data_IF_906295556433
#
_entry.id   IF_906295556433
#
_cell.length_a   1.000
_cell.length_b   1.000
_cell.length_c   1.000
_cell.angle_alpha   90.00
_cell.angle_beta   90.00
_cell.angle_gamma   90.00
#
_symmetry.space_group_name_H-M   'P 1'
#
loop_
_entity.id
_entity.type
_entity.pdbx_description
1 polymer ?
#
# COMPACT_ATOMS: atom_id res chain seq x y z
N UNK A 1 -8.33 8.82 -5.71
CA UNK A 1 -7.40 8.21 -5.42
C UNK A 1 -5.72 9.32 -5.67
N UNK A 2 -4.99 9.71 -4.51
CA UNK A 2 -4.22 10.99 -4.60
C UNK A 2 -2.77 10.53 -5.12
N UNK A 3 -2.63 8.54 -5.28
CA UNK A 3 -1.92 8.60 -6.22
C UNK A 3 -1.99 7.88 -7.90
N UNK A 4 -3.04 8.88 -8.01
CA UNK A 4 -3.31 8.93 -10.04
C UNK A 4 -2.94 10.20 -10.35
N UNK A 5 -2.01 10.35 -11.68
CA UNK A 5 -1.51 11.36 -12.03
C UNK A 5 -2.02 11.89 -13.16
N UNK A 6 -2.09 13.17 -13.93
CA UNK A 6 -2.39 13.76 -14.88
C UNK A 6 -2.46 12.52 -16.47
N UNK A 7 -1.50 12.07 -16.56
CA UNK A 7 -0.96 11.17 -17.86
C UNK A 7 -1.66 10.42 -17.08
N UNK A 8 -2.03 9.15 -16.17
CA UNK A 8 -3.05 8.47 -16.34
C UNK A 8 -4.49 8.34 -16.48
N UNK A 9 -4.86 9.67 -16.06
CA UNK A 9 -6.22 10.69 -16.11
C UNK A 9 -6.44 10.59 -17.47
N UNK A 10 -5.50 11.42 -18.72
CA UNK A 10 -5.54 11.23 -19.83
C UNK A 10 -5.43 10.25 -20.74
N UNK A 11 -4.69 9.15 -20.19
CA UNK A 11 -4.77 7.63 -20.69
C UNK A 11 -6.38 6.92 -20.53
N UNK A 12 -6.62 7.18 -19.25
CA UNK A 12 -7.53 6.83 -19.08
C UNK A 12 -9.27 7.30 -19.67
N UNK A 13 -9.30 8.35 -20.00
CA UNK A 13 -10.06 9.05 -20.82
C UNK A 13 -10.13 8.94 -22.78
N UNK A 14 -8.87 9.19 -22.80
CA UNK A 14 -8.73 8.78 -23.91
C UNK A 14 -8.90 6.98 -24.36
N UNK A 15 -8.76 6.25 -23.36
CA UNK A 15 -9.65 4.85 -23.45
C UNK A 15 -10.88 4.72 -23.72
N UNK A 16 -11.39 5.77 -22.99
CA UNK A 16 -13.18 5.54 -22.65
C UNK A 16 -13.94 6.07 -23.59
N UNK A 17 -12.73 7.38 -24.90
CA UNK A 17 -13.35 7.77 -25.58
C UNK A 17 -13.47 6.75 -26.71
N UNK A 18 -12.25 6.31 -26.90
CA UNK A 18 -11.99 4.93 -27.79
C UNK A 18 -13.05 3.63 -27.68
N UNK A 19 -13.32 3.45 -26.13
CA UNK A 19 -14.34 2.09 -26.31
C UNK A 19 -15.79 2.73 -26.32
N UNK A 20 -16.47 4.27 -26.51
CA UNK A 20 -17.28 4.46 -26.79
C UNK A 20 -17.26 5.41 -27.95
N UNK A 21 -17.32 5.32 -29.30
CA UNK A 21 -16.90 5.83 -30.17
C UNK A 21 -17.91 6.90 -30.53
N UNK A 22 -19.48 6.42 -30.52
CA UNK A 22 -20.71 7.19 -30.59
C UNK A 22 -20.22 8.53 -29.43
N UNK A 23 -20.20 8.65 -28.41
CA UNK A 23 -19.91 9.74 -27.45
C UNK A 23 -17.55 9.74 -27.44
N UNK A 24 -17.52 9.93 -28.62
CA UNK A 24 -15.67 10.26 -28.51
C UNK A 24 -15.21 11.66 -28.10
N UNK A 25 -16.49 12.54 -28.73
CA UNK A 25 -16.14 13.74 -28.26
C UNK A 25 -16.67 14.51 -26.58
N UNK A 26 -17.06 13.53 -25.81
CA UNK A 26 -17.48 13.69 -24.73
C UNK A 26 -16.54 13.12 -23.34
N UNK A 27 -15.89 13.76 -22.46
CA UNK A 27 -15.23 13.52 -21.66
C UNK A 27 -15.71 12.17 -20.86
N UNK A 28 -14.61 11.51 -20.96
CA UNK A 28 -14.35 10.15 -20.24
C UNK A 28 -15.79 9.08 -21.41
N UNK A 29 -15.71 9.23 -22.36
CA UNK A 29 -17.05 8.62 -23.32
C UNK A 29 -18.20 8.96 -23.08
N UNK A 30 -18.67 10.09 -22.33
CA UNK A 30 -19.97 9.84 -21.73
C UNK A 30 -19.98 9.55 -20.40
N UNK A 31 -19.36 9.01 -19.81
CA UNK A 31 -19.66 7.98 -18.65
C UNK A 31 -19.66 9.54 -17.24
N UNK A 32 -20.28 8.67 -16.75
CA UNK A 32 -20.15 9.55 -15.09
C UNK A 32 -18.90 9.02 -14.37
N UNK A 33 -17.97 10.09 -14.10
CA UNK A 33 -16.68 9.91 -13.58
C UNK A 33 -17.30 10.25 -11.97
N UNK A 34 -16.38 9.92 -10.48
CA UNK A 34 -16.41 10.11 -9.34
C UNK A 34 -14.89 10.32 -8.53
N UNK A 35 -14.14 11.09 -8.60
CA UNK A 35 -12.88 11.32 -8.07
C UNK A 35 -12.50 11.14 -6.56
N UNK A 36 -12.49 9.88 -5.91
CA UNK A 36 -12.12 9.83 -4.44
C UNK A 36 -10.93 9.93 -4.04
N UNK A 37 -10.79 10.78 -3.17
CA UNK A 37 -9.22 10.30 -2.65
C UNK A 37 -9.12 11.89 -1.89
N UNK A 38 -7.51 11.69 -0.97
CA UNK A 38 -6.92 12.46 -0.23
C UNK A 38 -5.87 13.02 -0.63
N UNK A 39 -5.82 14.15 -1.21
CA UNK A 39 -4.25 15.23 -1.69
C UNK A 39 -3.07 15.28 -0.94
N UNK A 40 -3.90 15.40 0.26
CA UNK A 40 -2.56 15.73 1.66
C UNK A 40 -2.04 14.33 1.87
N UNK A 41 -2.20 13.25 0.99
CA UNK A 41 -1.36 11.66 1.41
C UNK A 41 -0.67 11.73 0.54
N UNK A 42 -0.04 10.94 0.05
CA UNK A 42 1.25 10.69 -1.05
C UNK A 42 0.53 10.78 -2.37
N UNK A 43 1.61 11.70 -2.88
CA UNK A 43 1.65 11.74 -4.30
C UNK A 43 1.50 10.56 -5.43
N UNK A 44 1.16 11.05 -7.06
CA UNK A 44 1.29 9.78 -7.75
C UNK A 44 3.22 9.40 -7.59
N UNK A 45 3.31 7.98 -8.20
CA UNK A 45 4.81 7.69 -8.36
C UNK A 45 4.97 7.78 -10.21
N UNK A 46 6.06 8.33 -10.17
CA UNK A 46 6.16 8.88 -11.52
C UNK A 46 5.68 9.66 -12.36
N UNK A 47 4.34 10.25 -12.15
CA UNK A 47 3.47 11.10 -13.00
C UNK A 47 3.32 12.29 -12.14
N UNK A 48 2.34 13.12 -12.46
CA UNK A 48 2.61 14.62 -12.37
C UNK A 48 1.00 14.54 -11.33
N UNK A 49 0.84 14.92 -9.71
CA UNK A 49 -0.30 15.15 -9.44
C UNK A 49 -1.52 15.69 -10.34
N UNK A 50 -2.75 15.50 -10.01
CA UNK A 50 -3.75 16.27 -10.26
C UNK A 50 -3.67 17.47 -10.54
N UNK A 51 -3.44 18.37 -9.25
CA UNK A 51 -3.42 19.89 -8.78
C UNK A 51 -2.33 20.78 -9.26
N UNK A 52 -1.52 19.40 -9.63
CA UNK A 52 -0.02 20.43 -10.13
C UNK A 52 -0.63 21.60 -11.12
N UNK A 53 0.33 22.76 -11.56
CA UNK A 53 0.16 23.96 -12.28
C UNK A 53 1.36 23.88 -13.32
N UNK A 54 2.68 22.94 -12.92
CA UNK A 54 3.64 22.80 -13.31
C UNK A 54 3.47 21.88 -14.69
N UNK A 55 4.00 22.56 -15.75
CA UNK A 55 4.21 21.61 -17.27
C UNK A 55 5.10 20.44 -16.93
N UNK A 56 4.46 19.55 -17.52
CA UNK A 56 5.14 18.01 -17.75
C UNK A 56 5.96 18.31 -19.11
N UNK A 57 7.26 17.55 -18.64
CA UNK A 57 8.42 17.52 -20.16
C UNK A 57 8.05 16.14 -20.03
N UNK A 58 7.36 15.37 -19.59
CA UNK A 58 7.11 13.73 -19.57
C UNK A 58 5.77 13.93 -20.40
N UNK A 59 5.61 13.24 -21.64
CA UNK A 59 4.78 13.39 -22.52
C UNK A 59 3.26 14.33 -22.46
N UNK A 60 4.07 15.42 -22.66
CA UNK A 60 3.43 16.76 -22.65
C UNK A 60 1.66 16.48 -22.94
N UNK A 61 1.00 16.04 -24.06
CA UNK A 61 -0.65 16.18 -24.76
C UNK A 61 -1.28 15.29 -23.81
N UNK A 62 -0.43 14.02 -23.15
CA UNK A 62 -1.22 13.40 -21.83
C UNK A 62 -1.85 13.72 -21.08
N UNK A 63 -0.77 14.77 -20.21
CA UNK A 63 -0.74 15.32 -18.93
C UNK A 63 -1.41 16.78 -19.28
N UNK A 64 -1.51 17.42 -20.09
CA UNK A 64 -2.10 18.84 -19.91
C UNK A 64 -3.39 18.55 -20.45
N UNK A 65 -4.05 17.07 -21.32
CA UNK A 65 -5.39 16.61 -21.37
C UNK A 65 -5.78 16.18 -19.95
N UNK A 66 -4.83 15.52 -18.98
CA UNK A 66 -5.30 14.69 -17.66
C UNK A 66 -5.47 16.22 -16.62
N UNK A 67 -4.92 16.97 -17.31
CA UNK A 67 -4.82 18.64 -15.95
C UNK A 67 -6.58 19.33 -16.64
N UNK A 68 -6.69 19.43 -17.90
CA UNK A 68 -7.88 20.10 -18.65
C UNK A 68 -9.02 18.83 -18.21
N UNK A 69 -9.32 18.03 -18.13
CA UNK A 69 -10.20 16.78 -17.64
C UNK A 69 -10.32 16.90 -16.34
N UNK A 70 -8.89 17.15 -15.57
CA UNK A 70 -9.17 17.85 -14.23
C UNK A 70 -10.11 18.79 -13.87
N UNK A 71 -9.57 19.82 -14.23
CA UNK A 71 -9.84 20.99 -14.09
C UNK A 71 -11.63 20.84 -14.58
N UNK A 72 -11.93 20.32 -15.14
CA UNK A 72 -13.48 20.16 -15.36
C UNK A 72 -14.36 19.52 -14.58
N UNK A 73 -13.66 19.25 -13.45
CA UNK A 73 -14.26 19.01 -11.74
C UNK A 73 -14.29 20.22 -11.25
N UNK A 74 -15.60 20.67 -10.98
CA UNK A 74 -15.66 21.71 -10.03
C UNK A 74 -16.41 21.89 -8.80
N UNK A 75 -17.16 20.63 -8.86
CA UNK A 75 -18.37 20.26 -7.87
C UNK A 75 -17.19 19.30 -6.70
N UNK A 76 -17.40 19.80 -5.53
CA UNK A 76 -16.30 18.69 -4.35
C UNK A 76 -17.14 18.86 -3.20
N UNK A 77 -16.90 17.53 -2.59
CA UNK A 77 -17.89 17.34 -1.86
C UNK A 77 -16.36 17.06 -0.54
N UNK A 78 -16.16 17.29 0.42
CA UNK A 78 -15.54 17.57 1.49
C UNK A 78 -16.10 16.44 3.23
N UNK A 79 -15.51 15.39 3.24
CA UNK A 79 -15.96 14.65 4.15
C UNK A 79 -15.37 15.27 5.57
N UNK A 80 -15.75 15.57 6.73
CA UNK A 80 -15.56 16.18 7.82
C UNK A 80 -15.42 15.38 9.04
N UNK A 81 -15.96 14.34 8.92
CA UNK A 81 -15.88 13.03 9.79
C UNK A 81 -14.76 12.33 9.79
N UNK A 82 -13.76 11.87 10.94
CA UNK A 82 -12.95 11.49 10.70
C UNK A 82 -13.57 9.51 11.41
N UNK A 83 -14.04 9.14 10.94
CA UNK A 83 -14.28 7.47 11.20
C UNK A 83 -13.09 6.76 11.56
N UNK A 84 -11.82 6.73 11.20
CA UNK A 84 -10.77 5.50 11.51
C UNK A 84 -10.38 6.11 12.85
N UNK A 85 -10.03 7.23 13.58
CA UNK A 85 -10.17 7.47 14.82
C UNK A 85 -11.04 8.21 15.63
N UNK A 86 -12.10 7.49 15.26
CA UNK A 86 -13.28 7.72 16.09
C UNK A 86 -13.90 7.45 17.69
N UNK A 87 -14.28 8.18 18.34
CA UNK A 87 -14.22 8.74 19.81
C UNK A 87 -13.80 9.62 20.46
N UNK A 88 -14.49 9.90 21.97
CA UNK A 88 -14.28 11.48 22.38
C UNK A 88 -13.71 11.41 23.73
N UNK A 89 -12.98 10.60 23.79
CA UNK A 89 -12.27 10.48 24.90
C UNK A 89 -11.45 11.24 25.12
N UNK A 90 -10.63 12.06 25.86
CA UNK A 90 -9.64 13.60 25.62
C UNK A 90 -8.41 13.06 24.78
N UNK A 91 -7.77 11.95 25.04
CA UNK A 91 -7.04 11.48 24.44
C UNK A 91 -7.18 11.17 22.68
N UNK A 92 -8.15 10.71 22.51
CA UNK A 92 -8.35 10.51 21.02
C UNK A 92 -8.93 11.57 20.74
N UNK A 93 -9.37 12.17 20.97
CA UNK A 93 -9.31 13.52 20.42
C UNK A 93 -8.28 14.50 20.02
N UNK A 94 -7.72 14.26 21.02
CA UNK A 94 -6.14 15.02 21.10
C UNK A 94 -5.55 14.46 20.13
N UNK A 95 -5.64 13.12 19.88
CA UNK A 95 -5.22 12.68 18.41
C UNK A 95 -5.34 12.63 17.44
N UNK A 96 -6.66 12.63 17.11
CA UNK A 96 -7.29 12.87 16.06
C UNK A 96 -6.90 14.37 15.59
N UNK A 97 -7.28 15.21 16.71
CA UNK A 97 -6.64 16.83 16.00
C UNK A 97 -5.00 16.70 15.41
N UNK A 98 -4.10 15.97 16.02
CA UNK A 98 -2.95 16.27 16.31
C UNK A 98 -2.86 15.84 14.38
N UNK A 99 -3.36 14.58 14.25
CA UNK A 99 -3.64 14.00 12.74
C UNK A 99 -3.97 14.91 11.80
N UNK A 100 -5.22 15.82 12.03
CA UNK A 100 -5.43 16.94 11.24
C UNK A 100 -4.22 17.96 10.94
N UNK A 101 -4.00 18.35 11.78
CA UNK A 101 -2.58 19.62 12.07
C UNK A 101 -1.38 18.71 11.28
N UNK A 102 -1.10 17.66 11.13
CA UNK A 102 -0.08 17.04 10.65
C UNK A 102 -0.39 16.82 8.88
N UNK A 103 -2.00 16.41 8.56
CA UNK A 103 -2.17 16.24 7.01
C UNK A 103 -1.87 17.71 6.72
N UNK A 104 -2.11 19.19 7.31
CA UNK A 104 -2.09 20.48 6.93
C UNK A 104 -0.62 20.77 7.16
N UNK A 105 0.15 20.10 7.50
CA UNK A 105 1.74 21.01 7.94
C UNK A 105 1.31 21.80 9.09
N UNK A 106 0.93 22.05 10.04
CA UNK A 106 0.36 22.75 11.14
C UNK A 106 0.27 22.43 12.08
N UNK A 107 1.05 20.90 12.39
CA UNK A 107 1.83 20.86 13.64
C UNK A 107 2.84 21.53 14.93
N UNK A 108 2.08 20.98 16.17
CA UNK A 108 2.37 22.07 17.16
C UNK A 108 3.42 21.63 18.06
N UNK A 109 4.64 22.17 19.16
CA UNK A 109 5.06 21.66 19.90
C UNK A 109 4.20 20.37 20.58
N UNK A 110 2.77 20.79 21.30
CA UNK A 110 1.96 19.84 21.33
C UNK A 110 1.29 18.34 21.58
N UNK A 111 1.69 18.04 19.48
CA UNK A 111 1.65 17.81 19.00
C UNK A 111 2.59 16.66 18.87
N UNK A 112 3.97 17.44 18.76
CA UNK A 112 5.09 16.44 18.81
C UNK A 112 5.40 16.16 20.47
N UNK A 113 4.96 16.65 21.35
CA UNK A 113 5.03 16.40 22.44
C UNK A 113 4.22 14.89 22.80
N UNK A 114 2.94 14.89 22.33
CA UNK A 114 1.55 13.54 22.17
C UNK A 114 2.74 12.17 21.12
N UNK A 115 3.31 12.58 20.08
CA UNK A 115 4.10 11.39 19.34
C UNK A 115 5.33 11.09 20.38
N UNK A 116 6.10 12.12 20.76
CA UNK A 116 7.26 11.21 21.31
C UNK A 116 6.92 11.02 22.95
N UNK A 117 5.78 10.32 22.94
CA UNK A 117 5.27 9.55 23.95
C UNK A 117 5.33 7.80 23.45
N UNK A 118 5.25 8.10 22.38
CA UNK A 118 5.26 6.93 21.88
C UNK A 118 6.53 6.35 20.67
N UNK A 119 7.77 7.14 21.38
CA UNK A 119 8.86 6.21 21.12
C UNK A 119 9.16 5.14 21.61
N UNK A 120 10.11 4.14 21.12
CA UNK A 120 10.26 3.09 21.62
C UNK A 120 11.16 3.17 23.02
N UNK A 121 11.93 4.02 23.08
CA UNK A 121 12.48 4.08 24.87
C UNK A 121 11.55 4.40 25.77
N UNK A 122 10.23 5.27 25.71
CA UNK A 122 9.13 5.80 26.76
C UNK A 122 8.37 4.13 26.54
N UNK A 123 8.24 3.50 25.98
CA UNK A 123 7.05 2.35 25.98
C UNK A 123 7.36 1.46 27.39
N UNK A 124 6.41 0.48 27.82
CA UNK A 124 6.38 -0.23 28.54
C UNK A 124 6.72 -1.18 27.98
N UNK A 125 7.65 -2.49 28.75
CA UNK A 125 8.11 -4.08 27.95
C UNK A 125 7.02 -4.57 26.89
N UNK A 126 5.40 -4.92 27.91
CA UNK A 126 4.38 -5.16 27.48
C UNK A 126 4.22 -4.54 26.11
N UNK A 127 4.16 -3.19 25.54
CA UNK A 127 3.71 -2.29 24.43
C UNK A 127 5.19 -2.68 23.88
N UNK A 128 6.11 -3.12 23.63
CA UNK A 128 7.16 -3.59 23.52
C UNK A 128 6.69 -4.72 22.52
N UNK A 129 6.75 -6.29 23.44
CA UNK A 129 5.85 -6.90 23.39
C UNK A 129 5.31 -7.06 22.06
N UNK A 130 4.05 -6.31 22.43
CA UNK A 130 3.02 -5.90 21.34
C UNK A 130 3.58 -5.14 19.85
N UNK A 131 4.70 -4.41 20.10
CA UNK A 131 5.05 -4.05 18.45
C UNK A 131 5.95 -4.72 17.82
N UNK A 132 6.71 -5.59 18.58
CA UNK A 132 7.23 -6.71 17.55
C UNK A 132 6.33 -7.36 16.78
N UNK A 133 5.20 -7.63 17.41
CA UNK A 133 4.22 -8.52 16.56
C UNK A 133 3.56 -7.52 15.52
N UNK A 134 3.16 -5.89 15.95
CA UNK A 134 2.41 -6.04 14.93
C UNK A 134 3.19 -5.41 13.29
N UNK A 135 3.02 -5.05 12.13
CA UNK A 135 3.37 -4.88 11.52
C UNK A 135 3.90 -3.63 11.60
N UNK A 136 5.01 -3.44 10.56
CA UNK A 136 5.85 -2.60 10.51
C UNK A 136 5.99 -1.96 9.14
N UNK A 137 5.72 -0.38 9.41
CA UNK A 137 6.08 0.29 8.05
C UNK A 137 7.13 1.09 7.97
N UNK A 138 7.70 1.14 6.82
CA UNK A 138 9.17 1.62 6.45
C UNK A 138 8.81 2.36 5.30
N UNK A 139 10.28 3.25 5.20
CA UNK A 139 9.70 4.32 4.41
C UNK A 139 10.80 3.56 2.60
N UNK A 140 11.17 2.42 2.62
CA UNK A 140 11.98 1.86 1.23
C UNK A 140 11.87 0.51 1.30
N UNK A 141 11.59 0.06 0.15
CA UNK A 141 11.83 -1.09 -0.16
C UNK A 141 12.58 -2.01 0.39
N UNK A 142 13.94 -1.44 0.53
CA UNK A 142 15.59 -2.14 0.90
C UNK A 142 15.59 -2.49 2.23
N UNK A 143 14.74 -1.60 3.46
CA UNK A 143 14.65 -1.74 5.05
C UNK A 143 13.36 -2.91 4.80
N UNK A 144 12.54 -2.56 4.29
CA UNK A 144 11.36 -3.63 3.92
C UNK A 144 12.03 -5.36 3.81
N UNK A 145 12.78 -5.07 2.94
CA UNK A 145 13.23 -6.61 2.29
C UNK A 145 14.39 -7.10 3.45
N UNK A 146 14.98 -5.79 3.98
CA UNK A 146 15.99 -6.32 5.56
C UNK A 146 15.04 -6.85 6.26
N UNK A 147 14.05 -6.30 6.95
CA UNK A 147 13.60 -6.36 7.92
C UNK A 147 12.58 -7.87 8.03
N UNK A 148 11.95 -8.02 6.76
CA UNK A 148 11.29 -9.35 6.40
C UNK A 148 12.64 -10.84 6.18
N UNK A 149 13.26 -10.39 5.93
CA UNK A 149 14.48 -11.51 5.89
C UNK A 149 14.94 -11.52 7.31
N UNK A 150 15.51 -10.78 8.14
CA UNK A 150 15.63 -11.11 9.53
C UNK A 150 15.14 -11.82 10.03
N UNK A 151 13.23 -11.10 9.95
CA UNK A 151 11.89 -11.69 10.91
C UNK A 151 11.84 -13.04 10.73
N UNK A 152 12.04 -13.38 8.94
CA UNK A 152 11.80 -14.86 8.68
C UNK A 152 13.02 -15.85 9.00
N UNK A 153 14.19 -15.40 8.77
CA UNK A 153 15.70 -16.10 9.51
C UNK A 153 15.29 -16.25 11.29
N UNK A 154 14.58 -15.39 11.69
CA UNK A 154 14.35 -15.67 12.93
C UNK A 154 13.73 -16.76 13.49
N UNK A 155 12.94 -17.22 12.43
CA UNK A 155 11.48 -18.51 12.88
C UNK A 155 12.44 -19.73 12.86
N UNK A 156 14.05 -19.28 12.56
CA UNK A 156 14.68 -20.66 12.54
C UNK A 156 13.95 -22.22 12.25
N UNK A 157 13.65 -22.34 11.57
CA UNK A 157 12.64 -23.08 10.20
C UNK A 157 12.96 -23.16 8.79
N UNK A 158 13.12 -24.28 8.23
CA UNK A 158 13.45 -24.48 6.69
C UNK A 158 12.81 -23.35 5.88
N UNK A 159 13.44 -22.33 5.38
CA UNK A 159 13.06 -21.37 4.13
C UNK A 159 13.12 -22.32 2.74
N UNK A 160 11.68 -22.01 2.02
CA UNK A 160 11.77 -22.44 0.49
C UNK A 160 11.49 -21.67 -0.11
N UNK A 161 12.55 -21.47 -1.82
CA UNK A 161 12.80 -20.34 -2.31
C UNK A 161 12.18 -20.25 -3.50
N UNK A 162 11.30 -19.95 -3.49
CA UNK A 162 10.23 -20.11 -4.27
C UNK A 162 10.45 -19.18 -5.91
N UNK A 163 11.11 -19.91 -7.09
CA UNK A 163 11.46 -19.19 -8.54
C UNK A 163 9.93 -18.98 -9.01
N UNK A 164 9.39 -17.76 -9.84
CA UNK A 164 8.85 -17.63 -10.68
C UNK A 164 9.09 -18.42 -11.60
N UNK A 165 7.98 -18.66 -12.31
CA UNK A 165 7.76 -19.44 -13.79
C UNK A 165 7.33 -18.24 -14.73
N UNK A 166 8.50 -17.99 -16.41
CA UNK A 166 8.06 -16.99 -16.61
C UNK A 166 8.05 -17.45 -18.38
N UNK A 167 7.43 -16.92 -19.41
CA UNK A 167 7.18 -17.20 -20.95
C UNK A 167 8.48 -16.80 -21.46
N UNK A 168 9.38 -15.44 -20.89
CA UNK A 168 10.75 -15.17 -21.50
C UNK A 168 11.44 -14.43 -21.09
N UNK A 169 12.96 -13.93 -21.01
CA UNK A 169 13.55 -13.75 -20.23
C UNK A 169 13.16 -11.65 -19.79
N UNK A 170 12.48 -11.54 -21.13
CA UNK A 170 11.66 -10.24 -20.66
C UNK A 170 10.73 -10.13 -19.59
N UNK A 171 10.00 -11.00 -19.38
CA UNK A 171 8.97 -11.29 -17.95
C UNK A 171 9.76 -11.09 -16.87
N UNK A 172 10.74 -11.99 -16.79
CA UNK A 172 12.00 -12.10 -15.56
C UNK A 172 12.12 -10.88 -15.21
N UNK A 173 12.53 -9.86 -16.05
CA UNK A 173 13.11 -8.63 -15.64
C UNK A 173 12.06 -7.64 -15.21
N UNK A 174 10.66 -7.76 -15.84
CA UNK A 174 9.70 -6.97 -15.53
C UNK A 174 9.51 -6.56 -14.10
N UNK A 175 8.98 -5.69 -13.81
CA UNK A 175 8.60 -5.21 -12.34
C UNK A 175 7.00 -6.14 -11.83
N UNK A 176 6.99 -6.20 -10.54
CA UNK A 176 6.28 -7.10 -9.43
C UNK A 176 4.87 -6.29 -10.07
N UNK A 177 4.88 -4.72 -10.44
CA UNK A 177 3.63 -4.09 -10.81
C UNK A 177 3.29 -4.74 -12.10
N UNK A 178 4.40 -4.68 -13.06
CA UNK A 178 3.38 -5.45 -14.37
C UNK A 178 3.20 -6.63 -14.29
N UNK A 179 3.36 -7.07 -13.24
CA UNK A 179 3.35 -8.55 -13.18
C UNK A 179 2.05 -8.29 -12.33
N UNK A 180 1.23 -7.66 -12.04
CA UNK A 180 0.13 -8.07 -10.84
C UNK A 180 0.65 -8.32 -9.45
N UNK A 181 1.56 -7.58 -9.02
CA UNK A 181 1.87 -8.19 -7.54
C UNK A 181 2.48 -9.38 -7.79
N UNK A 182 2.79 -9.93 -8.67
CA UNK A 182 3.80 -11.77 -8.28
C UNK A 182 4.99 -11.05 -8.33
N UNK A 183 5.78 -11.31 -7.17
CA UNK A 183 7.57 -11.17 -7.21
C UNK A 183 8.07 -12.17 -8.10
N UNK A 184 9.01 -11.97 -8.25
CA UNK A 184 10.20 -13.05 -9.30
C UNK A 184 10.72 -14.14 -8.29
N UNK A 185 10.57 -13.71 -7.07
CA UNK A 185 11.60 -14.79 -6.28
C UNK A 185 10.52 -14.68 -4.70
N UNK A 186 10.17 -15.53 -3.73
CA UNK A 186 9.51 -15.77 -2.67
C UNK A 186 10.11 -16.15 -1.62
N UNK A 187 10.68 -15.40 -0.83
CA UNK A 187 11.03 -16.61 0.75
C UNK A 187 10.21 -17.10 1.36
N UNK A 188 9.40 -18.15 1.69
CA UNK A 188 8.19 -18.56 2.73
C UNK A 188 9.01 -19.77 3.80
N UNK A 189 8.43 -19.76 4.87
CA UNK A 189 8.44 -20.87 5.79
C UNK A 189 7.29 -21.03 6.67
N UNK A 190 6.74 -22.56 7.49
CA UNK A 190 5.76 -22.13 8.20
C UNK A 190 5.77 -21.29 9.51
N UNK A 191 5.17 -20.63 9.36
CA UNK A 191 4.50 -19.35 10.68
C UNK A 191 5.43 -17.76 9.84
N UNK A 192 5.45 -17.95 8.89
CA UNK A 192 6.07 -16.61 8.08
C UNK A 192 4.57 -15.74 8.01
N UNK A 193 4.58 -14.66 8.47
CA UNK A 193 3.64 -13.20 8.35
C UNK A 193 3.78 -13.04 6.57
N UNK A 194 2.89 -13.55 5.89
CA UNK A 194 2.59 -12.71 4.51
C UNK A 194 1.39 -12.11 4.52
N UNK A 195 1.49 -11.45 3.25
CA UNK A 195 0.10 -10.89 2.44
C UNK A 195 -0.44 -10.75 1.03
N UNK A 196 -1.30 -10.53 0.82
CA UNK A 196 -2.18 -11.55 -0.57
C UNK A 196 -1.73 -10.46 -1.20
N UNK A 197 -0.94 -10.66 -2.85
CA UNK A 197 -1.01 -9.28 -3.28
C UNK A 197 -1.45 -8.82 -4.30
N UNK A 198 -2.82 -9.50 -4.64
CA UNK A 198 -3.72 -9.31 -5.64
C UNK A 198 -4.89 -9.51 -5.54
N UNK A 199 -6.09 -9.23 -5.92
CA UNK A 199 -7.54 -9.63 -5.73
C UNK A 199 -7.57 -11.21 -6.10
N UNK A 200 -7.89 -11.62 -5.02
CA UNK A 200 -8.32 -13.52 -5.36
C UNK A 200 -9.99 -13.41 -5.26
N UNK A 201 -10.42 -13.28 -4.07
CA UNK A 201 -11.83 -13.22 -3.83
C UNK A 201 -12.19 -11.76 -2.93
N UNK A 202 -12.26 -10.66 -3.59
CA UNK A 202 -13.05 -9.76 -2.50
C UNK A 202 -13.87 -9.97 -1.92
N UNK A 203 -15.19 -10.53 -2.18
CA UNK A 203 -16.38 -10.71 -1.37
C UNK A 203 -15.55 -11.54 0.16
N UNK A 204 -14.48 -12.28 0.13
CA UNK A 204 -14.38 -13.18 1.30
C UNK A 204 -13.13 -12.79 2.40
N UNK A 205 -12.78 -11.43 1.79
CA UNK A 205 -11.64 -10.95 2.22
C UNK A 205 -10.26 -11.19 1.94
N UNK A 206 -9.56 -11.84 0.66
CA UNK A 206 -8.54 -12.33 0.10
C UNK A 206 -8.37 -11.28 -0.82
N UNK A 207 -8.52 -10.05 -0.37
CA UNK A 207 -7.90 -8.58 -0.87
C UNK A 207 -6.59 -8.33 -1.20
N UNK A 208 -6.01 -7.86 -2.43
CA UNK A 208 -4.52 -7.07 -2.07
C UNK A 208 -4.43 -5.94 -0.48
N UNK A 209 -3.73 -6.79 -0.09
CA UNK A 209 -3.24 -6.34 1.18
C UNK A 209 -3.75 -7.52 2.71
N UNK A 210 -4.43 -8.05 2.23
CA UNK A 210 -4.45 -9.44 3.13
C UNK A 210 -3.74 -9.64 4.05
N UNK A 211 -3.64 -9.81 4.81
CA UNK A 211 -2.80 -10.17 5.96
C UNK A 211 -2.98 -11.58 6.41
N UNK A 212 -1.72 -12.71 6.75
CA UNK A 212 -2.06 -14.19 6.94
C UNK A 212 -0.51 -14.81 6.96
N UNK A 213 -0.89 -16.02 8.17
CA UNK A 213 0.80 -16.74 8.27
C UNK A 213 0.31 -17.77 7.68
N UNK A 214 1.80 -18.15 6.93
CA UNK A 214 1.32 -19.60 6.53
C UNK A 214 1.60 -20.16 7.29
N UNK A 215 1.00 -21.80 7.42
CA UNK A 215 0.83 -22.82 8.05
C UNK A 215 1.35 -24.02 7.48
N UNK A 216 1.22 -24.20 6.36
CA UNK A 216 1.72 -25.28 5.29
C UNK A 216 2.03 -25.16 3.65
N UNK A 217 2.90 -25.41 3.70
CA UNK A 217 3.57 -25.65 2.26
C UNK A 217 3.25 -27.25 1.58
N UNK A 218 2.59 -27.00 0.58
CA UNK A 218 2.77 -28.47 -0.13
C UNK A 218 3.39 -28.46 -1.18
N UNK A 219 3.75 -29.66 -1.76
CA UNK A 219 4.11 -29.86 -3.35
C UNK A 219 3.70 -31.34 -3.86
N UNK A 220 3.34 -30.89 -5.26
CA UNK A 220 2.88 -32.30 -5.92
C UNK A 220 3.91 -33.74 -5.56
N UNK A 221 3.23 -34.76 -5.66
CA UNK A 221 4.19 -35.81 -5.72
C UNK A 221 5.50 -35.75 -6.32
N UNK A 222 6.50 -36.09 -6.07
CA UNK A 222 7.35 -36.30 -7.02
C UNK A 222 8.14 -35.14 -8.03
N UNK A 223 7.54 -34.22 -6.82
CA UNK A 223 8.34 -32.49 -7.56
C UNK A 223 9.32 -32.12 -6.94
N UNK A 224 10.65 -31.70 -7.26
CA UNK A 224 11.42 -30.76 -6.62
C UNK A 224 11.23 -29.61 -5.95
N UNK A 225 11.53 -29.13 -4.58
CA UNK A 225 11.33 -27.91 -4.11
C UNK A 225 12.22 -26.80 -4.68
N UNK A 226 13.11 -27.65 -5.27
CA UNK A 226 14.15 -26.28 -5.75
C UNK A 226 14.28 -25.42 -6.85
N UNK A 227 13.29 -26.38 -7.56
CA UNK A 227 12.70 -26.03 -8.79
C UNK A 227 11.53 -25.92 -9.45
N UNK A 228 10.48 -26.36 -8.21
CA UNK A 228 8.99 -26.50 -8.62
C UNK A 228 8.63 -25.33 -7.67
N UNK A 229 7.44 -24.70 -8.08
CA UNK A 229 6.70 -24.08 -6.98
C UNK A 229 5.31 -24.59 -6.19
N UNK A 230 5.56 -24.98 -4.80
CA UNK A 230 4.62 -25.31 -4.11
C UNK A 230 3.17 -25.32 -4.96
N UNK A 231 2.81 -26.65 -5.14
CA UNK A 231 1.36 -26.78 -5.66
C UNK A 231 0.22 -25.82 -4.62
N UNK A 232 0.51 -26.05 -3.62
CA UNK A 232 -0.58 -25.48 -2.45
C UNK A 232 0.35 -24.59 -1.24
N UNK A 233 0.06 -23.29 -0.53
CA UNK A 233 0.60 -22.92 0.54
C UNK A 233 -0.52 -22.27 1.25
N UNK A 234 -1.01 -22.50 2.75
CA UNK A 234 -2.11 -22.57 3.37
C UNK A 234 -1.66 -21.30 4.32
N UNK A 235 -2.59 -20.79 4.33
CA UNK A 235 -2.23 -19.46 5.16
C UNK A 235 -3.62 -19.55 6.27
N UNK A 236 -3.17 -18.83 7.33
CA UNK A 236 -4.47 -18.18 8.14
C UNK A 236 -4.27 -16.91 7.90
N UNK A 237 -5.85 -16.37 7.54
CA UNK A 237 -5.68 -15.20 7.35
C UNK A 237 -6.69 -14.21 7.64
N UNK A 238 -6.56 -13.27 8.76
CA UNK A 238 -7.70 -12.48 9.38
C UNK A 238 -8.79 -11.66 8.43
N UNK A 239 -9.82 -12.02 8.86
CA UNK A 239 -11.10 -11.43 8.16
C UNK A 239 -11.17 -12.37 6.86
N UNK A 240 -10.99 -13.15 6.55
CA UNK A 240 -11.45 -14.26 5.99
C UNK A 240 -12.86 -14.92 6.28
N UNK A 241 -14.07 -14.77 5.74
CA UNK A 241 -15.22 -15.37 5.54
C UNK A 241 -15.53 -16.24 4.37
N UNK A 242 -14.73 -16.87 3.98
CA UNK A 242 -15.25 -17.90 2.71
C UNK A 242 -15.56 -19.18 3.01
N UNK A 243 -15.79 -20.67 2.71
CA UNK A 243 -15.85 -21.58 2.79
C UNK A 243 -14.69 -22.43 3.87
N UNK A 244 -14.91 -22.95 4.85
CA UNK A 244 -14.10 -23.94 5.04
C UNK A 244 -13.05 -25.03 4.50
N UNK A 245 -11.66 -25.08 4.29
CA UNK A 245 -11.24 -26.38 3.44
C UNK A 245 -11.89 -27.17 3.73
N UNK A 246 -11.74 -28.38 2.47
CA UNK A 246 -12.18 -29.75 2.67
C UNK A 246 -11.65 -30.88 3.37
N UNK A 247 -11.38 -30.45 4.79
CA UNK A 247 -11.31 -31.42 5.79
C UNK A 247 -9.90 -32.27 5.17
N UNK A 248 -8.97 -31.84 4.81
CA UNK A 248 -7.68 -32.25 4.04
C UNK A 248 -6.55 -32.70 5.69
N UNK A 249 -6.49 -33.79 5.87
CA UNK A 249 -5.81 -34.32 7.11
C UNK A 249 -4.31 -33.47 7.43
N UNK A 250 -4.47 -32.98 8.19
CA UNK A 250 -3.42 -32.33 9.21
C UNK A 250 -3.44 -30.55 8.61
N UNK A 251 -4.60 -30.42 8.19
CA UNK A 251 -5.45 -28.66 7.92
C UNK A 251 -6.72 -28.61 8.50
N UNK A 252 -6.27 -27.57 9.31
CA UNK A 252 -7.32 -26.90 9.61
C UNK A 252 -8.19 -26.35 8.93
N UNK A 253 -9.97 -26.10 9.16
CA UNK A 253 -10.46 -25.80 8.32
C UNK A 253 -10.94 -24.52 7.95
N UNK A 254 -10.15 -23.50 9.10
CA UNK A 254 -9.92 -21.85 8.79
C UNK A 254 -8.87 -21.24 7.73
N UNK A 255 -7.81 -22.82 7.04
CA UNK A 255 -6.42 -22.08 6.56
C UNK A 255 -7.04 -22.06 4.74
N UNK A 256 -6.55 -20.78 4.64
CA UNK A 256 -7.22 -20.70 3.48
C UNK A 256 -5.79 -21.43 2.00
N UNK A 257 -6.22 -22.17 1.04
CA UNK A 257 -5.54 -22.60 0.25
C UNK A 257 -5.15 -21.62 -1.15
N UNK A 258 -3.95 -21.46 -0.89
CA UNK A 258 -2.98 -20.17 -2.16
C UNK A 258 -2.59 -21.25 -2.86
N UNK A 259 -2.89 -20.93 -4.09
CA UNK A 259 -2.46 -21.44 -5.50
C UNK A 259 -1.98 -20.59 -6.30
N UNK A 260 -0.41 -21.20 -7.02
CA UNK A 260 0.09 -20.30 -8.17
C UNK A 260 -0.78 -19.58 -9.17
N UNK A 261 -0.51 -18.76 -9.11
CA UNK A 261 -1.81 -17.89 -10.73
C UNK A 261 -0.82 -17.05 -11.45
N UNK A 262 -1.51 -16.97 -13.02
CA UNK A 262 -0.16 -16.05 -13.80
C UNK A 262 -0.62 -14.89 -14.42
N UNK A 263 -0.01 -14.44 -14.28
CA UNK A 263 -0.52 -12.91 -14.67
C UNK A 263 0.54 -13.00 -15.92
N UNK A 264 -0.38 -12.16 -16.58
CA UNK A 264 -0.18 -12.31 -18.15
C UNK A 264 -0.18 -10.02 -18.48
N UNK A 265 0.59 -9.73 -19.44
CA UNK A 265 0.45 -8.60 -20.04
C UNK A 265 1.30 -8.24 -21.43
N UNK A 266 1.26 -7.04 -21.92
CA UNK A 266 2.12 -6.75 -23.17
C UNK A 266 3.44 -5.91 -23.17
N UNK A 267 4.44 -5.84 -23.17
CA UNK A 267 5.16 -4.69 -23.50
C UNK A 267 4.89 -3.68 -24.15
N UNK A 268 6.02 -2.70 -24.77
CA UNK A 268 5.53 -1.92 -25.24
C UNK A 268 5.92 -2.18 -26.55
N UNK A 269 6.07 -3.10 -27.24
CA UNK A 269 6.39 -3.62 -28.43
C UNK A 269 4.90 -4.34 -28.65
N UNK A 270 4.16 -4.71 -27.65
CA UNK A 270 3.22 -5.81 -27.81
C UNK A 270 3.61 -6.97 -28.08
N UNK A 271 4.53 -7.48 -27.22
CA UNK A 271 5.03 -9.18 -27.00
C UNK A 271 4.48 -9.28 -26.05
N UNK A 272 3.28 -10.03 -25.57
CA UNK A 272 2.62 -11.33 -24.69
C UNK A 272 3.96 -11.51 -23.75
N UNK A 273 4.24 -11.15 -22.27
CA UNK A 273 4.68 -11.64 -21.22
C UNK A 273 3.99 -12.07 -20.21
N UNK A 274 4.42 -12.81 -19.46
CA UNK A 274 3.90 -14.17 -18.39
C UNK A 274 4.53 -14.01 -17.43
N UNK A 275 4.09 -14.04 -15.98
CA UNK A 275 4.97 -14.74 -14.92
C UNK A 275 3.88 -15.57 -13.98
N UNK A 276 4.30 -16.66 -13.46
CA UNK A 276 3.29 -17.55 -12.59
C UNK A 276 4.25 -17.73 -11.87
N UNK A 277 3.51 -17.27 -10.33
CA UNK A 277 4.09 -17.63 -8.85
C UNK A 277 2.79 -17.35 -8.04
N UNK A 278 2.79 -17.54 -6.89
CA UNK A 278 2.24 -17.70 -5.45
C UNK A 278 1.89 -15.94 -5.27
N UNK A 279 0.43 -15.57 -5.64
CA UNK A 279 0.12 -13.99 -4.45
C UNK A 279 0.59 -13.80 -3.56
N UNK A 280 1.54 -13.85 -3.25
CA UNK A 280 2.02 -13.53 -1.62
C UNK A 280 3.20 -12.82 -1.72
N UNK A 281 3.47 -11.88 -0.55
CA UNK A 281 5.18 -11.18 -0.25
C UNK A 281 4.75 -11.19 1.37
N UNK A 282 5.98 -11.58 1.71
CA UNK A 282 6.73 -11.48 3.08
C UNK A 282 6.07 -9.96 3.57
N UNK A 283 5.50 -10.22 5.55
CA UNK A 283 4.85 -8.87 5.33
C UNK A 283 4.69 -8.90 6.97
N UNK A 284 5.93 -8.81 7.24
CA UNK A 284 6.17 -8.50 8.95
C UNK A 284 6.50 -6.71 8.88
N UNK A 285 6.87 -6.80 7.86
CA UNK A 285 7.29 -4.77 7.10
C UNK A 285 6.65 -4.92 5.94
N UNK A 286 6.33 -3.58 5.65
CA UNK A 286 5.47 -3.03 4.40
C UNK A 286 5.85 -1.60 4.20
N UNK A 287 6.33 -1.16 3.03
CA UNK A 287 6.25 0.20 2.83
C UNK A 287 5.47 1.06 3.14
N UNK A 288 5.13 2.51 3.66
CA UNK A 288 4.18 3.13 3.66
C UNK A 288 3.47 3.68 2.64
N UNK A 289 3.91 3.76 2.00
CA UNK A 289 3.18 3.81 0.32
C UNK A 289 2.32 2.26 0.38
N UNK A 290 2.80 1.15 0.66
CA UNK A 290 1.46 0.07 0.44
C UNK A 290 0.33 -0.06 1.70
N UNK A 291 1.07 0.40 2.60
CA UNK A 291 0.13 0.72 3.99
C UNK A 291 -1.10 1.64 3.58
N UNK A 292 -1.23 2.95 2.66
CA UNK A 292 -1.98 3.62 2.24
C UNK A 292 -3.38 3.27 1.86
N UNK A 293 -4.23 3.72 2.52
CA UNK A 293 -5.74 3.32 2.93
C UNK A 293 -5.62 1.87 3.91
N UNK A 294 -4.91 1.21 4.23
CA UNK A 294 -5.37 0.02 5.17
C UNK A 294 -5.23 0.99 6.66
N UNK A 295 -6.12 0.25 7.56
CA UNK A 295 -6.23 0.65 8.93
C UNK A 295 -5.87 -0.54 9.77
N UNK A 296 -4.85 -0.14 10.57
CA UNK A 296 -4.40 -1.00 11.46
C UNK A 296 -4.74 -0.74 12.74
N UNK A 297 -4.95 -1.91 13.66
CA UNK A 297 -5.25 -1.42 15.25
C UNK A 297 -4.00 -1.12 15.86
N UNK A 298 -2.36 -1.92 15.11
CA UNK A 298 -1.34 -1.68 15.90
C UNK A 298 -0.38 -1.18 14.62
N UNK A 299 0.52 -0.66 14.73
CA UNK A 299 1.66 0.14 13.95
C UNK A 299 2.79 0.18 14.42
N UNK A 300 3.75 -0.91 14.27
CA UNK A 300 5.62 -0.22 14.52
C UNK A 300 6.29 0.57 13.13
N UNK A 301 6.49 2.20 13.06
CA UNK A 301 6.42 2.85 12.12
C UNK A 301 8.21 3.45 12.25
N UNK A 302 8.79 3.45 10.85
CA UNK A 302 9.87 4.04 10.97
C UNK A 302 9.99 5.27 10.01
N UNK A 303 10.33 6.17 10.23
CA UNK A 303 9.94 7.77 9.52
C UNK A 303 11.29 7.88 8.06
N UNK A 304 12.43 6.89 8.71
CA UNK A 304 14.01 7.24 8.35
C UNK A 304 14.02 9.00 8.90
N UNK A 305 15.34 9.19 8.08
CA UNK A 305 15.97 10.62 8.39
C UNK A 305 14.87 11.91 7.65
N UNK A 306 14.23 11.81 6.52
CA UNK A 306 13.32 12.71 5.99
C UNK A 306 12.26 12.18 4.98
N UNK A 307 11.42 13.50 5.31
CA UNK A 307 10.38 13.24 4.54
C UNK A 307 10.50 13.41 2.95
N UNK A 308 11.31 12.29 2.30
CA UNK A 308 11.53 11.86 0.30
C UNK A 308 10.33 12.76 -0.37
N UNK A 309 8.88 12.20 0.41
CA UNK A 309 7.72 12.64 -0.13
C UNK A 309 6.50 13.37 0.92
N UNK A 310 6.34 14.74 0.12
CA UNK A 310 5.05 14.78 1.21
C UNK A 310 3.89 14.00 1.17
N UNK A 311 3.63 14.28 2.42
CA UNK A 311 2.67 13.05 3.38
C UNK A 311 2.96 12.23 3.63
N UNK A 312 4.29 11.51 3.59
CA UNK A 312 4.82 10.14 4.23
C UNK A 312 4.70 9.97 6.01
N UNK A 313 5.11 11.18 6.68
CA UNK A 313 4.53 11.20 7.93
C UNK A 313 3.13 10.83 7.99
N UNK A 314 2.54 11.76 7.65
CA UNK A 314 0.87 11.50 7.79
C UNK A 314 0.10 10.54 7.30
N UNK A 315 0.90 9.95 5.96
CA UNK A 315 0.03 8.70 5.47
C UNK A 315 0.74 7.56 7.16
N UNK A 316 1.88 7.20 6.99
CA UNK A 316 2.10 6.57 8.41
C UNK A 316 1.45 6.38 9.69
N UNK A 317 1.38 7.25 10.15
CA UNK A 317 1.06 7.92 11.48
C UNK A 317 -0.59 7.80 11.55
N UNK A 318 -1.28 7.99 10.73
CA UNK A 318 -2.92 8.14 10.35
C UNK A 318 -3.50 6.40 10.04
N UNK A 319 -2.63 5.88 10.41
CA UNK A 319 -2.78 4.49 9.99
C UNK A 319 -3.70 3.55 11.24
N UNK A 320 -3.28 4.00 12.35
CA UNK A 320 -3.73 3.26 13.70
C UNK A 320 -5.13 4.05 13.95
N UNK A 321 -5.72 3.26 14.29
CA UNK A 321 -7.32 3.60 15.25
C UNK A 321 -6.81 4.70 16.87
N UNK A 322 -6.13 4.14 17.22
CA UNK A 322 -5.96 4.68 18.75
C UNK A 322 -4.02 5.06 18.36
N UNK A 323 -4.09 6.53 19.65
CA UNK A 323 -2.24 6.89 20.41
C UNK A 323 -2.14 5.35 20.57
N UNK A 324 -2.68 4.83 21.47
CA UNK A 324 -2.02 3.01 21.69
C UNK A 324 -1.35 2.84 21.12
N UNK A 325 -2.22 2.33 19.45
CA UNK A 325 -1.58 1.19 18.22
C UNK A 325 -0.06 1.79 17.85
N UNK A 326 0.12 2.91 18.13
CA UNK A 326 1.16 3.88 17.32
C UNK A 326 2.24 3.07 18.24
N UNK A 327 3.75 3.31 17.75
CA UNK A 327 4.89 2.81 18.24
C UNK A 327 5.71 3.72 16.80
N UNK A 328 6.53 4.65 17.79
CA UNK A 328 7.73 4.13 16.61
C UNK A 328 9.45 4.00 17.32
N UNK A 329 9.67 3.16 16.01
CA UNK A 329 11.23 2.40 16.35
C UNK A 329 12.27 3.01 16.94
N UNK A 330 12.20 4.44 16.37
CA UNK A 330 12.89 5.48 15.90
C UNK A 330 12.57 6.77 16.52
N UNK A 331 13.27 7.18 17.57
CA UNK A 331 13.12 8.57 17.41
C UNK A 331 13.53 9.49 16.52
N UNK A 332 13.03 10.51 16.37
CA UNK A 332 13.38 11.65 15.68
C UNK A 332 12.71 13.09 16.20
N UNK A 333 13.55 14.06 15.93
CA UNK A 333 13.72 15.74 15.85
C UNK A 333 12.39 16.23 15.61
N UNK A 334 12.23 17.01 16.94
CA UNK A 334 10.85 17.96 16.42
C UNK A 334 10.80 18.89 15.01
N UNK A 335 12.05 19.45 14.52
CA UNK A 335 12.05 19.69 13.10
C UNK A 335 11.61 18.80 12.14
N UNK A 336 11.50 17.22 12.00
CA UNK A 336 11.06 16.25 11.74
C UNK A 336 9.21 16.79 10.87
N UNK A 337 8.58 17.06 12.37
CA UNK A 337 6.95 17.33 12.03
C UNK A 337 6.86 18.71 12.02
N UNK A 338 7.41 19.48 12.16
CA UNK A 338 7.28 20.91 11.97
C UNK A 338 7.75 21.09 10.74
N UNK A 339 6.75 21.64 10.05
CA UNK A 339 7.58 22.97 8.79
C UNK A 339 7.42 24.03 8.80
N UNK A 340 8.43 24.98 8.86
CA UNK A 340 8.10 26.40 8.84
C UNK A 340 7.83 27.08 7.35
N UNK A 341 8.26 26.44 6.36
CA UNK A 341 7.76 26.64 4.71
C UNK A 341 6.66 26.15 3.77
N UNK A 342 5.79 26.72 3.18
CA UNK A 342 4.84 25.97 2.69
C UNK A 342 5.56 25.79 1.26
N UNK A 343 5.49 24.35 0.87
CA UNK A 343 6.59 24.18 -0.28
C UNK A 343 5.10 24.22 -1.45
N UNK A 344 5.94 24.49 -2.72
CA UNK A 344 5.02 24.85 -4.04
C UNK A 344 4.17 24.02 -4.21
N UNK A 345 4.41 22.58 -4.11
CA UNK A 345 3.01 21.36 -3.73
C UNK A 345 2.23 21.98 -2.92
N UNK A 346 2.10 22.11 -2.03
CA UNK A 346 1.28 22.26 -0.93
C UNK A 346 0.41 23.80 -1.67
N UNK A 347 1.24 24.98 -1.70
CA UNK A 347 0.75 25.85 -2.09
C UNK A 347 -0.42 25.76 -3.45
N UNK A 348 0.39 25.29 -4.67
CA UNK A 348 -0.72 24.12 -5.56
C UNK A 348 -2.23 23.72 -5.07
N UNK A 349 -2.19 22.74 -3.86
CA UNK A 349 -3.36 21.73 -3.94
C UNK A 349 -4.18 22.76 -3.07
N UNK A 350 -3.79 23.92 -2.12
CA UNK A 350 -4.81 24.67 -1.40
C UNK A 350 -5.34 25.69 -2.43
N UNK A 351 -4.73 26.20 -3.59
CA UNK A 351 -5.14 27.07 -4.61
C UNK A 351 -6.08 25.61 -5.33
N UNK A 352 -6.16 24.56 -5.11
CA UNK A 352 -7.18 23.52 -6.36
C UNK A 352 -8.02 23.81 -4.89
N UNK A 353 -7.95 23.51 -3.82
CA UNK A 353 -8.57 23.30 -2.56
C UNK A 353 -9.60 24.67 -2.79
N UNK A 354 -9.26 25.29 -2.76
CA UNK A 354 -10.65 26.96 -3.03
C UNK A 354 -10.69 27.19 -4.29
N UNK A 355 -10.28 26.15 -5.39
CA UNK A 355 -10.90 26.02 -6.91
C UNK A 355 -12.52 25.24 -6.98
N UNK A 356 -12.21 24.31 -6.39
CA UNK A 356 -13.92 23.65 -6.21
C UNK A 356 -14.92 23.49 -4.86
#
# INVERSE_FOLDING_TARGET
KSMVGRTQMGRCDRRLRQAFPDKSEEIFGGLPAIILGDFAQLPPIGDTPLYSTRNSTRKPALTAEGQRLYNAFTQSITLSRVFRQEGDSPEQVRFRDALLRLRTYSTNDNDYELFKTRFWDKLSEDERQKAKLALHLLPTRASVDECNIKQLAALAKPVVRCKAKHNCPAAKKASDEDADGLQPEILLAEGAKVMVTRNLWTAKGLVNGAQGIVKKIWYSARTNPREHLPAVVFIECKGYSGPNNAGWEGIEPHWVPIVPVTARWEDRTGKALSRTQLPLALAWAITIHKSQGVTLDEATIELGPKDFQAGLSFVAISRVKTLSGLVFRTAFPHSRLLRTEETASMQMLNLDIARR
#
